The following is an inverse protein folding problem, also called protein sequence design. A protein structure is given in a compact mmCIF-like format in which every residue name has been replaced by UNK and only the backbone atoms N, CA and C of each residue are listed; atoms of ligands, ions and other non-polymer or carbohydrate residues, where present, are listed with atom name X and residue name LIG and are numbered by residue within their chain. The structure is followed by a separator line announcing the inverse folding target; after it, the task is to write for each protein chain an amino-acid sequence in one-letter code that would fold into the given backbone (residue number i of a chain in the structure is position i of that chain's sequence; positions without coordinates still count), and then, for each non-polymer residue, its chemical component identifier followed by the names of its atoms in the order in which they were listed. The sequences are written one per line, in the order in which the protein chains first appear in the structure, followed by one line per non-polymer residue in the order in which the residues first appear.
data_IF_779822439786
#
_entry.id   IF_779822439786
#
_cell.length_a   1.000
_cell.length_b   1.000
_cell.length_c   1.000
_cell.angle_alpha   90.00
_cell.angle_beta   90.00
_cell.angle_gamma   90.00
#
_symmetry.space_group_name_H-M   'P 1'
#
loop_
_entity.id
_entity.type
_entity.pdbx_description
1 polymer ?
#
# COMPACT_ATOMS: atom_id res chain seq x y z
N UNK A 1 0.79 27.37 -10.58
CA UNK A 1 1.81 27.04 -11.70
C UNK A 1 1.19 26.11 -12.11
N UNK A 2 0.49 26.27 -13.66
CA UNK A 2 -0.05 25.44 -14.83
C UNK A 2 1.19 24.42 -15.24
N UNK A 3 1.16 23.06 -15.00
CA UNK A 3 2.11 22.21 -15.32
C UNK A 3 1.47 21.95 -17.34
N UNK A 4 2.70 22.26 -17.65
CA UNK A 4 2.13 22.15 -19.20
C UNK A 4 2.39 20.59 -18.91
N UNK A 5 0.80 20.24 -20.02
CA UNK A 5 -0.08 19.24 -20.44
C UNK A 5 0.88 18.23 -21.47
N UNK A 6 0.21 16.99 -21.55
CA UNK A 6 0.56 16.13 -22.39
C UNK A 6 2.01 15.01 -22.11
N UNK A 7 3.44 15.60 -22.61
CA UNK A 7 4.18 14.91 -22.78
C UNK A 7 4.77 13.94 -20.96
N UNK A 8 4.53 14.85 -20.21
CA UNK A 8 4.97 14.63 -18.56
C UNK A 8 4.14 13.43 -18.07
N UNK A 9 2.72 13.76 -18.57
CA UNK A 9 1.65 13.30 -17.46
C UNK A 9 1.71 11.97 -17.48
N UNK A 10 2.01 11.18 -18.39
CA UNK A 10 1.66 9.79 -18.80
C UNK A 10 2.82 8.88 -18.13
N UNK A 11 4.17 9.57 -18.01
CA UNK A 11 5.24 8.86 -17.35
C UNK A 11 5.37 8.92 -15.71
N UNK A 12 4.16 9.96 -15.30
CA UNK A 12 4.31 10.83 -14.06
C UNK A 12 3.60 9.27 -13.54
N UNK A 13 2.29 9.46 -14.46
CA UNK A 13 1.25 8.43 -14.13
C UNK A 13 1.32 6.89 -14.07
N UNK A 14 2.27 6.44 -15.02
CA UNK A 14 3.51 5.24 -14.99
C UNK A 14 4.24 5.15 -14.08
N UNK A 15 4.67 5.95 -13.35
CA UNK A 15 5.61 6.10 -12.15
C UNK A 15 4.81 5.77 -10.98
N UNK A 16 3.89 6.62 -10.90
CA UNK A 16 3.66 6.43 -9.43
C UNK A 16 2.47 5.23 -9.15
N UNK A 17 2.38 4.97 -10.58
CA UNK A 17 1.57 3.95 -11.10
C UNK A 17 2.62 2.64 -10.20
N UNK A 18 3.43 2.77 -10.93
CA UNK A 18 4.85 1.91 -10.66
C UNK A 18 4.63 1.67 -8.63
N UNK A 19 4.96 3.02 -8.29
CA UNK A 19 5.12 2.95 -6.53
C UNK A 19 4.05 2.07 -5.95
N UNK A 20 3.19 1.99 -6.38
CA UNK A 20 1.72 1.49 -5.87
C UNK A 20 1.47 0.06 -5.97
N UNK A 21 1.90 -0.68 -7.23
CA UNK A 21 2.59 -1.61 -7.29
C UNK A 21 3.34 -2.39 -6.83
N UNK A 22 4.58 -1.59 -6.60
CA UNK A 22 5.95 -2.17 -5.86
C UNK A 22 5.10 -2.82 -4.06
N UNK A 23 4.83 -1.71 -3.72
CA UNK A 23 4.38 -2.09 -2.60
C UNK A 23 3.39 -3.12 -2.29
N UNK A 24 2.18 -2.90 -2.94
CA UNK A 24 1.29 -4.86 -3.18
C UNK A 24 2.03 -5.37 -3.60
N UNK A 25 3.07 -5.74 -4.52
CA UNK A 25 3.88 -6.84 -4.79
C UNK A 25 4.56 -7.22 -3.70
N UNK A 26 4.91 -6.29 -2.99
CA UNK A 26 5.89 -6.64 -1.54
C UNK A 26 4.72 -7.37 -0.99
N UNK A 27 3.38 -6.94 -0.79
CA UNK A 27 3.02 -7.31 0.20
C UNK A 27 2.55 -9.00 -0.30
N UNK A 28 2.61 -9.11 -1.28
CA UNK A 28 1.82 -9.60 -2.27
C UNK A 28 3.34 -11.09 -1.61
N UNK A 29 3.93 -10.86 -2.40
CA UNK A 29 4.81 -11.93 -2.16
C UNK A 29 6.00 -12.15 -0.44
N UNK A 30 5.82 -11.55 0.07
CA UNK A 30 6.02 -11.59 2.07
C UNK A 30 4.82 -12.48 2.09
N UNK A 31 3.68 -12.83 1.01
CA UNK A 31 3.06 -13.93 1.87
C UNK A 31 2.86 -15.35 1.12
N UNK A 32 3.20 -16.48 2.24
CA UNK A 32 3.70 -17.66 2.28
C UNK A 32 2.60 -18.19 1.40
N UNK A 33 2.98 -19.01 0.06
CA UNK A 33 2.41 -19.88 -1.16
C UNK A 33 1.17 -20.93 -0.56
N UNK A 34 2.20 -21.06 0.68
CA UNK A 34 1.04 -22.74 1.09
C UNK A 34 1.23 -22.38 3.06
N UNK A 35 -0.10 -21.97 3.63
CA UNK A 35 -0.83 -22.20 4.83
C UNK A 35 -0.10 -22.88 5.91
N UNK A 36 0.43 -24.07 5.24
CA UNK A 36 0.60 -25.00 6.42
C UNK A 36 1.84 -25.20 6.61
N UNK A 37 2.81 -24.49 7.50
CA UNK A 37 4.47 -25.12 8.12
C UNK A 37 3.84 -25.85 9.24
N UNK A 38 4.51 -26.92 9.00
CA UNK A 38 5.38 -27.47 10.77
C UNK A 38 5.71 -27.19 10.88
N UNK A 39 5.52 -25.98 12.56
CA UNK A 39 6.94 -25.95 13.18
C UNK A 39 7.65 -26.75 13.87
N UNK A 40 8.78 -26.83 13.50
CA UNK A 40 9.56 -27.95 14.35
C UNK A 40 10.64 -27.12 14.45
N UNK A 41 11.49 -26.52 15.46
CA UNK A 41 12.66 -25.83 15.94
C UNK A 41 12.38 -25.33 17.28
N UNK A 42 13.38 -25.74 18.43
CA UNK A 42 13.68 -25.71 19.74
C UNK A 42 13.29 -24.23 20.20
N UNK A 43 13.02 -24.06 21.40
CA UNK A 43 12.81 -22.87 22.37
C UNK A 43 14.47 -22.62 22.82
N UNK A 44 14.89 -21.35 22.08
CA UNK A 44 15.67 -20.31 23.14
C UNK A 44 16.54 -19.32 21.97
N UNK A 45 16.02 -18.03 22.29
CA UNK A 45 16.53 -16.97 21.57
C UNK A 45 15.40 -15.69 22.17
N UNK A 46 16.02 -14.77 22.77
CA UNK A 46 15.34 -13.10 23.24
C UNK A 46 15.14 -12.23 22.17
N UNK A 47 13.47 -12.61 22.39
CA UNK A 47 12.50 -11.64 21.37
C UNK A 47 13.03 -9.88 21.33
N UNK A 48 13.93 -9.77 20.64
CA UNK A 48 14.28 -8.25 20.61
C UNK A 48 12.49 -7.70 20.00
N UNK A 49 12.09 -6.78 20.31
CA UNK A 49 11.19 -6.21 20.44
C UNK A 49 10.41 -5.70 19.31
N UNK A 50 10.70 -5.79 18.28
CA UNK A 50 10.63 -5.34 17.04
C UNK A 50 10.64 -5.95 15.62
N UNK A 51 10.91 -7.15 15.57
CA UNK A 51 11.08 -8.15 14.38
C UNK A 51 10.04 -8.77 13.72
N UNK A 52 8.60 -8.12 13.80
CA UNK A 52 7.24 -9.00 13.54
C UNK A 52 7.28 -8.75 11.78
N UNK A 53 7.35 -10.12 11.22
CA UNK A 53 6.99 -10.20 9.49
C UNK A 53 5.92 -10.40 9.26
N UNK A 54 5.28 -11.05 7.85
CA UNK A 54 4.15 -11.14 6.92
C UNK A 54 4.19 -12.71 7.42
N UNK A 55 5.27 -13.25 7.94
CA UNK A 55 4.50 -14.82 8.49
C UNK A 55 3.84 -14.82 9.90
N UNK A 56 4.10 -13.48 10.42
CA UNK A 56 3.28 -13.81 12.07
C UNK A 56 1.90 -13.20 12.18
N UNK A 57 1.17 -12.91 10.76
CA UNK A 57 -0.02 -12.80 10.05
C UNK A 57 -0.80 -13.68 10.42
N UNK A 58 -2.03 -13.78 10.04
CA UNK A 58 -2.74 -15.03 9.89
C UNK A 58 -2.72 -15.82 8.91
N UNK A 59 -2.33 -16.72 8.50
CA UNK A 59 -3.16 -18.06 9.43
C UNK A 59 -2.23 -18.53 10.47
N UNK A 60 -1.23 -17.76 10.92
CA UNK A 60 -0.05 -18.47 12.07
C UNK A 60 -1.33 -18.01 13.68
N UNK A 61 -0.84 -19.30 14.43
CA UNK A 61 -1.03 -19.84 15.54
C UNK A 61 -1.91 -18.74 16.38
N UNK A 62 -0.92 -17.81 16.67
CA UNK A 62 -0.74 -16.56 17.34
C UNK A 62 -1.08 -15.38 16.74
N UNK A 63 -1.15 -15.41 15.30
CA UNK A 63 -1.56 -14.59 14.41
C UNK A 63 -2.25 -13.19 14.50
N UNK A 64 -3.40 -13.45 15.36
CA UNK A 64 -4.90 -12.84 14.86
C UNK A 64 -4.96 -11.49 15.53
N UNK A 65 -3.95 -11.29 16.72
CA UNK A 65 -3.81 -9.80 17.21
C UNK A 65 -2.78 -9.12 16.61
N UNK A 66 -1.62 -9.53 16.19
CA UNK A 66 -1.01 -8.77 15.12
C UNK A 66 -1.58 -8.20 13.72
N UNK A 67 -2.35 -9.65 13.03
CA UNK A 67 -2.93 -8.93 12.07
C UNK A 67 -4.06 -7.90 12.59
N UNK A 68 -4.64 -7.92 13.23
CA UNK A 68 -5.59 -7.22 13.48
C UNK A 68 -5.08 -5.73 13.50
N UNK A 69 -3.70 -5.69 14.91
CA UNK A 69 -2.74 -4.46 14.79
C UNK A 69 -2.35 -3.83 13.48
N UNK A 70 -1.35 -4.80 12.77
CA UNK A 70 -1.46 -4.16 11.52
C UNK A 70 -2.34 -3.66 10.50
N UNK A 71 -3.36 -4.46 10.15
CA UNK A 71 -4.50 -3.93 9.80
C UNK A 71 -5.34 -2.94 9.70
N UNK A 72 -4.95 -2.00 11.18
CA UNK A 72 -5.44 -0.84 12.33
C UNK A 72 -4.50 -0.04 11.61
N UNK A 73 -3.64 0.11 12.12
CA UNK A 73 -2.36 1.23 11.29
C UNK A 73 -2.57 1.11 9.48
N UNK A 74 -2.62 0.13 9.07
CA UNK A 74 -2.84 0.53 7.69
C UNK A 74 -3.99 1.56 7.50
N UNK A 75 -5.13 1.19 7.93
CA UNK A 75 -6.53 1.91 7.62
C UNK A 75 -6.16 3.34 8.45
N UNK A 76 -5.23 3.59 9.68
CA UNK A 76 -5.07 4.74 10.15
C UNK A 76 -4.37 5.82 8.86
N UNK A 77 -3.46 5.11 8.53
CA UNK A 77 -2.81 5.85 7.10
C UNK A 77 -3.88 6.24 6.17
N UNK A 78 -4.93 4.98 5.51
CA UNK A 78 -5.78 5.62 4.43
C UNK A 78 -6.25 6.63 4.49
N UNK A 79 -7.05 6.45 6.60
CA UNK A 79 -7.87 7.83 6.68
C UNK A 79 -7.27 9.02 6.81
N UNK A 80 -6.19 8.99 7.08
CA UNK A 80 -5.59 10.41 7.16
C UNK A 80 -4.94 10.70 6.00
N UNK A 81 -4.48 10.12 4.89
CA UNK A 81 -4.71 10.11 3.39
C UNK A 81 -5.86 10.90 2.67
N UNK A 82 -7.14 9.84 3.19
CA UNK A 82 -8.51 10.71 2.67
C UNK A 82 -8.63 11.85 3.47
N UNK A 83 -8.21 12.23 4.07
CA UNK A 83 -8.79 13.39 5.46
C UNK A 83 -7.69 14.77 4.84
N UNK A 84 -6.64 14.42 4.66
CA UNK A 84 -5.90 15.19 3.28
C UNK A 84 -6.21 15.36 2.21
N UNK A 85 -6.40 14.33 1.51
CA UNK A 85 -6.80 14.61 -0.20
C UNK A 85 -7.68 15.34 -0.17
N UNK A 86 -8.62 15.33 0.11
CA UNK A 86 -10.04 16.43 0.40
C UNK A 86 -9.98 17.58 0.71
N UNK A 87 -8.61 18.32 1.20
CA UNK A 87 -8.42 19.58 1.90
C UNK A 87 -7.72 20.53 0.40
N UNK A 88 -8.12 21.05 0.02
CA UNK A 88 -7.63 22.52 -0.85
C UNK A 88 -6.43 23.08 -0.66
N UNK A 89 -6.36 23.05 1.12
CA UNK A 89 -4.70 23.55 1.37
C UNK A 89 -3.67 22.43 0.15
N UNK A 90 -3.97 21.36 0.52
CA UNK A 90 -2.79 20.16 0.25
C UNK A 90 -2.51 20.40 -1.07
N UNK A 91 -1.03 20.10 -0.95
CA UNK A 91 -0.97 19.68 -2.92
C UNK A 91 -1.13 18.48 -3.15
N UNK A 92 -1.35 18.88 -4.51
CA UNK A 92 -2.68 17.71 -5.67
C UNK A 92 -1.56 16.79 -5.65
N UNK A 93 -0.04 16.78 -5.92
CA UNK A 93 0.77 15.95 -6.58
C UNK A 93 1.87 16.61 -6.32
N UNK A 94 3.00 16.23 -5.09
CA UNK A 94 4.26 16.54 -4.71
C UNK A 94 5.51 15.76 -5.76
N UNK A 95 5.93 17.03 -7.02
CA UNK A 95 6.30 16.18 -7.99
C UNK A 95 7.83 15.76 -7.95
N UNK A 96 7.89 14.67 -8.37
CA UNK A 96 9.53 14.47 -8.31
C UNK A 96 9.77 13.47 -9.65
N UNK A 97 10.95 13.32 -10.31
CA UNK A 97 11.22 13.10 -11.53
C UNK A 97 11.64 11.20 -11.54
N UNK A 98 11.65 10.68 -12.37
CA UNK A 98 11.64 9.11 -12.37
C UNK A 98 12.82 8.73 -11.76
N UNK A 99 14.00 9.00 -12.30
CA UNK A 99 15.29 8.98 -11.66
C UNK A 99 15.20 9.24 -9.75
N UNK A 100 14.56 10.01 -9.30
CA UNK A 100 14.69 10.69 -8.16
C UNK A 100 14.12 9.68 -7.29
N UNK A 101 12.79 9.31 -7.91
CA UNK A 101 12.18 7.86 -6.75
C UNK A 101 12.84 6.77 -6.81
N UNK A 102 13.53 6.57 -8.28
CA UNK A 102 14.70 5.30 -8.55
C UNK A 102 15.64 5.14 -7.11
N UNK A 103 16.13 6.19 -7.21
CA UNK A 103 17.94 6.57 -6.68
C UNK A 103 17.29 6.45 -4.94
N UNK A 104 16.01 6.15 -4.74
CA UNK A 104 15.86 6.13 -3.17
C UNK A 104 15.21 7.36 -2.61
N UNK A 105 14.02 8.18 -2.95
CA UNK A 105 14.09 9.10 -2.84
C UNK A 105 13.66 9.73 -0.94
N UNK A 106 14.43 9.92 -0.25
CA UNK A 106 14.24 10.06 1.50
C UNK A 106 13.97 8.54 1.81
N UNK A 107 14.83 7.68 1.38
CA UNK A 107 14.70 5.75 1.78
C UNK A 107 13.50 5.08 1.28
N UNK A 108 12.97 6.07 -0.02
CA UNK A 108 11.71 5.24 -0.47
C UNK A 108 12.31 4.17 -1.51
N UNK A 109 12.85 3.08 -1.71
CA UNK A 109 13.24 2.04 -2.41
C UNK A 109 12.36 1.52 -3.08
N UNK A 110 12.46 1.46 -4.47
CA UNK A 110 11.24 0.60 -5.34
C UNK A 110 11.73 -0.78 -5.94
N UNK A 111 13.24 -1.07 -5.56
CA UNK A 111 13.62 -1.97 -5.49
C UNK A 111 12.88 -3.67 -4.62
N UNK A 112 12.67 -4.52 -5.07
CA UNK A 112 12.19 -5.81 -4.59
C UNK A 112 13.44 -6.18 -3.64
N UNK A 113 13.36 -6.33 -2.24
CA UNK A 113 14.34 -7.31 -1.67
C UNK A 113 14.23 -8.71 -1.76
N UNK A 114 15.57 -8.92 -0.97
CA UNK A 114 15.23 -10.42 -1.55
C UNK A 114 14.76 -11.21 -0.76
N UNK A 115 15.01 -10.25 0.76
CA UNK A 115 14.57 -10.98 1.92
C UNK A 115 13.45 -10.07 2.06
N UNK A 116 11.97 -10.80 3.00
CA UNK A 116 11.33 -10.08 3.15
C UNK A 116 11.27 -8.83 4.35
N UNK A 117 10.92 -7.73 4.00
CA UNK A 117 10.56 -6.70 5.25
C UNK A 117 9.89 -7.37 6.38
N UNK A 118 10.31 -6.27 7.49
CA UNK A 118 9.26 -6.64 8.24
C UNK A 118 7.59 -5.58 8.66
N UNK A 119 6.87 -5.63 9.02
CA UNK A 119 5.57 -4.85 9.05
C UNK A 119 6.02 -3.52 9.14
N UNK A 120 6.89 -2.97 10.11
CA UNK A 120 6.71 -1.52 10.27
C UNK A 120 7.48 -0.63 8.93
N UNK A 121 8.33 -1.46 8.05
CA UNK A 121 8.69 -0.49 7.36
C UNK A 121 7.64 -1.17 6.08
N UNK A 122 6.94 -2.04 5.96
CA UNK A 122 6.28 -2.18 5.21
C UNK A 122 4.55 -0.60 5.16
N UNK A 123 4.72 -0.34 6.23
CA UNK A 123 3.93 0.73 6.69
C UNK A 123 4.20 1.84 6.19
N UNK A 124 5.60 1.72 6.33
CA UNK A 124 6.12 3.28 5.98
C UNK A 124 6.14 3.26 4.27
N UNK A 125 6.26 2.05 3.69
CA UNK A 125 6.56 2.17 2.23
C UNK A 125 5.16 2.33 1.86
N UNK A 126 4.12 1.91 2.19
CA UNK A 126 2.69 2.40 2.20
C UNK A 126 2.55 4.07 2.26
N UNK A 127 2.83 4.57 3.54
CA UNK A 127 2.91 6.12 3.55
C UNK A 127 3.44 6.79 2.39
N UNK A 128 4.67 6.11 1.98
CA UNK A 128 5.38 7.09 0.83
C UNK A 128 5.27 6.99 -0.15
N UNK A 129 4.54 5.91 -0.62
CA UNK A 129 3.73 5.21 -1.79
C UNK A 129 2.67 6.48 -2.15
N UNK A 130 1.80 6.53 -1.25
CA UNK A 130 0.82 7.56 -0.66
C UNK A 130 0.62 8.93 -0.79
N UNK A 131 2.33 9.60 -0.26
CA UNK A 131 2.57 10.74 -0.07
C UNK A 131 3.10 11.08 -1.62
N UNK A 132 4.04 10.05 -2.18
CA UNK A 132 4.61 10.89 -3.76
C UNK A 132 3.68 10.60 -4.78
N UNK A 133 2.41 9.93 -4.43
CA UNK A 133 1.54 9.62 -5.25
C UNK A 133 0.29 10.37 -5.55
N UNK A 134 -0.05 10.65 -6.96
CA UNK A 134 -0.96 12.12 -7.40
C UNK A 134 -2.21 11.72 -6.38
N UNK A 135 -2.78 12.52 -5.84
CA UNK A 135 -4.19 13.09 -5.42
C UNK A 135 -5.62 12.82 -6.18
N UNK A 136 -5.88 11.65 -6.65
CA UNK A 136 -7.29 12.03 -7.80
C UNK A 136 -7.91 12.34 -7.13
N UNK A 137 -8.37 12.28 -6.40
CA UNK A 137 -9.60 12.65 -4.95
C UNK A 137 -9.11 14.14 -4.95
N UNK A 138 -8.37 14.75 -5.00
CA UNK A 138 -8.14 16.34 -4.78
C UNK A 138 -9.13 17.20 -5.57
N UNK A 139 -10.30 18.46 -4.87
CA UNK A 139 -10.84 19.06 -5.60
C UNK A 139 -10.02 20.00 -6.70
N UNK A 140 -8.96 20.28 -6.67
CA UNK A 140 -8.71 20.74 -8.08
C UNK A 140 -7.57 19.67 -9.16
N UNK A 141 -8.05 18.92 -8.58
CA UNK A 141 -7.20 17.77 -9.79
C UNK A 141 -8.22 17.64 -11.31
N UNK A 142 -7.98 17.48 -12.20
CA UNK A 142 -8.67 18.26 -13.53
C UNK A 142 -8.02 17.35 -14.79
N UNK A 143 -7.00 16.65 -14.51
CA UNK A 143 -6.24 16.07 -15.43
C UNK A 143 -6.61 14.92 -16.00
N UNK A 144 -7.69 14.02 -15.53
CA UNK A 144 -8.36 12.72 -16.02
C UNK A 144 -10.02 13.34 -15.78
N UNK A 145 -10.31 12.01 -16.76
CA UNK A 145 -12.09 12.60 -17.00
C UNK A 145 -12.49 11.04 -15.72
N UNK A 146 -11.73 10.66 -15.25
CA UNK A 146 -12.09 9.79 -13.84
C UNK A 146 -11.23 10.67 -12.72
N UNK A 147 -12.38 11.31 -11.75
CA UNK A 147 -11.27 12.01 -10.30
C UNK A 147 -12.35 11.82 -9.42
N UNK A 148 -12.12 12.41 -8.25
CA UNK A 148 -12.99 12.65 -6.85
C UNK A 148 -12.50 10.93 -6.61
N UNK A 149 -13.51 11.17 -5.37
CA UNK A 149 -13.45 10.31 -4.28
C UNK A 149 -13.97 9.82 -2.99
N UNK A 150 -15.32 9.00 -3.79
CA UNK A 150 -16.66 8.54 -3.37
C UNK A 150 -16.18 7.55 -1.95
N UNK A 151 -16.60 8.11 -0.78
CA UNK A 151 -16.66 7.26 0.49
C UNK A 151 -17.59 6.51 0.31
N UNK A 152 -18.62 5.62 -0.15
CA UNK A 152 -19.21 4.78 -0.14
C UNK A 152 -18.56 3.55 -1.51
N UNK A 153 -18.30 4.07 -2.59
CA UNK A 153 -17.29 3.41 -3.46
C UNK A 153 -15.77 3.09 -3.16
N UNK A 154 -15.21 3.67 -2.40
CA UNK A 154 -14.54 2.87 -1.03
C UNK A 154 -14.54 1.84 -0.64
N UNK A 155 -15.70 2.26 0.38
CA UNK A 155 -15.84 0.96 1.58
C UNK A 155 -16.58 0.04 0.55
N UNK A 156 -17.42 -0.35 -0.37
CA UNK A 156 -17.53 -0.86 -1.49
C UNK A 156 -16.23 -1.75 -1.79
N UNK A 157 -14.97 -0.96 -2.33
CA UNK A 157 -13.61 -1.55 -2.72
C UNK A 157 -13.31 -2.43 -1.56
N UNK A 158 -13.07 -1.90 -0.65
CA UNK A 158 -12.47 -2.88 0.66
C UNK A 158 -13.32 -3.84 1.56
N UNK A 159 -14.93 -4.25 1.20
CA UNK A 159 -15.61 -4.93 0.99
C UNK A 159 -15.33 -5.81 0.25
N UNK A 160 -15.32 -5.61 -0.86
CA UNK A 160 -14.99 -6.46 -2.20
C UNK A 160 -13.61 -7.41 -2.57
N UNK A 161 -12.67 -6.30 -1.79
CA UNK A 161 -11.35 -6.90 -1.43
C UNK A 161 -11.17 -7.56 -0.25
N UNK A 162 -11.68 -7.75 0.73
CA UNK A 162 -11.95 -8.73 2.31
C UNK A 162 -13.08 -10.28 1.71
N UNK A 163 -13.96 -9.67 1.03
CA UNK A 163 -14.78 -10.96 0.31
C UNK A 163 -13.77 -11.53 -1.21
N UNK A 164 -12.77 -11.12 -1.28
CA UNK A 164 -11.65 -12.07 -1.99
C UNK A 164 -12.69 -13.22 -3.47
N UNK A 165 -13.91 -12.86 -3.94
CA UNK A 165 -14.19 -13.84 -4.17
C UNK A 165 -14.43 -14.03 -6.01
N UNK A 166 -14.76 -14.43 -6.69
CA UNK A 166 -14.70 -14.56 -8.15
C UNK A 166 -15.89 -14.70 -8.39
N UNK A 167 -16.34 -13.54 -8.91
CA UNK A 167 -17.54 -13.41 -9.82
C UNK A 167 -18.12 -14.32 -11.17
N UNK A 168 -17.37 -15.22 -11.38
CA UNK A 168 -17.74 -16.11 -12.61
C UNK A 168 -18.69 -17.40 -12.23
N UNK A 169 -18.57 -17.46 -10.90
CA UNK A 169 -19.31 -18.50 -10.24
C UNK A 169 -20.91 -17.88 -8.99
N UNK A 170 -21.63 -18.08 -9.76
CA UNK A 170 -22.48 -17.72 -8.82
C UNK A 170 -22.75 -18.25 -7.54
N UNK A 171 -22.39 -19.70 -7.32
CA UNK A 171 -22.35 -20.70 -6.41
C UNK A 171 -21.56 -20.23 -5.38
N UNK A 172 -20.45 -18.79 -5.32
CA UNK A 172 -19.93 -18.33 -4.44
C UNK A 172 -20.33 -16.81 -3.75
N UNK A 173 -21.58 -16.54 -4.26
CA UNK A 173 -22.49 -15.83 -3.53
C UNK A 173 -23.36 -16.03 -2.47
#
# INVERSE_FOLDING_TARGET
MLIKPTQNCVSIAHVYGICSKTVVTQMVISMPKNPFRECTGPESQIICENDVHCLDLLPAEDGEETTKHFLQELVNILLAYISKSLKRSSKVLDFHYPHQLKEGLEGFSLELPDQPDNLEQLLVDCRDTLKYGVKTGHPRFFNQLSTGLDIIGLAGEWLTSTANTNIYFEECW
#
